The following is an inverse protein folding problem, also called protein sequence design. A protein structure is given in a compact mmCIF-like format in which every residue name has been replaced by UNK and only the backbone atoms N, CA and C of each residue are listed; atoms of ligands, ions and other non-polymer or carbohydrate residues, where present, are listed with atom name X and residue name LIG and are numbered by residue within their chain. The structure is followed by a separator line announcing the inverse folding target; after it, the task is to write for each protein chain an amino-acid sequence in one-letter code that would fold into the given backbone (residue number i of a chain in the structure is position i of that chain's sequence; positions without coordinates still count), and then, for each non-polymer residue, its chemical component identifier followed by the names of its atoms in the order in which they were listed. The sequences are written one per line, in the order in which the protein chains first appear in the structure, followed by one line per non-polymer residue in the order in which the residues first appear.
data_IF_015578171126
#
_entry.id   IF_015578171126
#
_cell.length_a   1.000
_cell.length_b   1.000
_cell.length_c   1.000
_cell.angle_alpha   90.00
_cell.angle_beta   90.00
_cell.angle_gamma   90.00
#
_symmetry.space_group_name_H-M   'P 1'
#
loop_
_entity.id
_entity.type
_entity.pdbx_description
1 polymer ?
#
# COMPACT_ATOMS: atom_id res chain seq x y z
N UNK A 1 10.97 14.62 20.22
CA UNK A 1 11.75 13.52 20.97
C UNK A 1 10.29 13.26 20.99
N UNK A 2 10.52 11.63 20.30
CA UNK A 2 9.56 10.51 20.92
C UNK A 2 9.72 9.15 20.81
N UNK A 3 8.94 8.36 21.52
CA UNK A 3 9.38 6.97 21.23
C UNK A 3 9.94 6.40 22.77
N UNK A 4 10.46 7.16 24.30
CA UNK A 4 10.26 7.17 25.15
C UNK A 4 9.19 6.21 26.22
N UNK A 5 9.06 5.58 27.10
CA UNK A 5 8.39 5.31 28.16
C UNK A 5 8.99 6.11 28.97
N UNK A 6 8.30 7.19 30.37
CA UNK A 6 8.52 7.02 31.74
C UNK A 6 8.19 6.50 32.31
N UNK A 7 9.56 6.11 33.58
CA UNK A 7 8.69 4.94 34.39
C UNK A 7 8.95 5.94 35.73
N UNK A 8 7.85 6.30 36.46
CA UNK A 8 8.13 7.13 37.68
C UNK A 8 8.00 6.07 39.17
N UNK A 9 8.92 5.65 39.39
CA UNK A 9 8.21 5.11 40.86
C UNK A 9 8.91 6.67 41.77
N UNK A 10 7.50 6.41 42.48
CA UNK A 10 7.30 7.63 43.40
C UNK A 10 8.42 7.66 44.81
N UNK A 11 8.77 6.28 45.21
CA UNK A 11 8.95 5.92 46.24
C UNK A 11 11.06 6.23 46.09
N UNK A 12 11.49 6.48 44.82
CA UNK A 12 12.76 6.33 44.45
C UNK A 12 12.88 7.93 43.79
N UNK A 13 13.56 8.46 43.47
CA UNK A 13 13.18 10.18 43.14
C UNK A 13 14.17 10.30 42.02
N UNK A 14 13.91 9.00 41.06
CA UNK A 14 14.63 9.12 40.13
C UNK A 14 13.78 9.04 38.70
N UNK A 15 13.89 9.49 37.49
CA UNK A 15 13.46 8.82 36.62
C UNK A 15 13.91 8.41 35.42
N UNK A 16 13.46 7.22 35.08
CA UNK A 16 14.16 6.43 33.85
C UNK A 16 13.34 5.85 33.05
N UNK A 17 14.16 6.44 31.86
CA UNK A 17 13.55 6.22 30.39
C UNK A 17 13.85 4.71 29.81
N UNK A 18 12.97 4.30 29.09
CA UNK A 18 12.66 2.94 28.71
C UNK A 18 14.12 2.95 27.51
N UNK A 19 14.81 2.11 27.04
CA UNK A 19 15.12 2.28 25.87
C UNK A 19 14.34 2.12 24.64
N UNK A 20 14.98 3.60 23.68
CA UNK A 20 13.78 3.73 22.84
C UNK A 20 13.49 2.64 21.70
N UNK A 21 12.24 1.88 21.61
CA UNK A 21 11.71 1.35 20.67
C UNK A 21 12.17 1.91 19.63
N UNK A 22 12.47 1.07 18.35
CA UNK A 22 12.70 2.18 16.89
C UNK A 22 11.43 1.71 16.77
N UNK A 23 10.51 2.41 16.59
CA UNK A 23 9.23 2.08 16.18
C UNK A 23 9.54 1.87 14.38
N UNK A 24 9.56 0.53 13.90
CA UNK A 24 9.65 0.07 12.25
C UNK A 24 8.96 1.48 11.53
N UNK A 25 9.95 2.44 10.50
CA UNK A 25 9.44 3.45 9.51
C UNK A 25 8.36 2.95 9.31
N UNK A 26 7.56 3.84 9.62
CA UNK A 26 6.26 3.35 8.84
C UNK A 26 5.96 3.60 7.70
N UNK A 27 5.04 3.35 6.40
CA UNK A 27 5.20 3.28 4.86
C UNK A 27 4.33 4.87 5.46
N UNK A 28 4.65 5.92 4.53
CA UNK A 28 4.41 7.16 4.33
C UNK A 28 3.36 6.97 3.50
N UNK A 29 1.86 7.50 3.94
CA UNK A 29 0.65 8.07 3.48
C UNK A 29 0.49 9.40 3.24
N UNK A 30 -0.30 9.91 2.09
CA UNK A 30 -0.08 11.11 1.81
C UNK A 30 -1.77 11.47 1.99
N UNK A 31 -2.48 12.15 2.68
CA UNK A 31 -3.85 12.58 2.62
C UNK A 31 -3.94 13.78 1.73
N UNK A 32 -5.00 13.10 0.72
CA UNK A 32 -5.83 14.42 0.08
C UNK A 32 -6.90 13.99 -0.85
N UNK A 33 -7.56 15.38 -0.71
CA UNK A 33 -9.38 15.49 -0.43
C UNK A 33 -10.11 13.80 0.10
N UNK A 34 -9.43 13.88 1.02
CA UNK A 34 -10.41 13.16 2.04
C UNK A 34 -10.02 11.44 1.79
N UNK A 35 -8.82 11.27 1.00
CA UNK A 35 -8.30 10.28 0.48
C UNK A 35 -6.82 9.95 1.13
N UNK A 36 -6.38 8.87 1.18
CA UNK A 36 -4.63 8.46 1.93
C UNK A 36 -4.56 7.80 0.32
N UNK A 37 -3.01 8.38 -0.20
CA UNK A 37 -2.81 7.44 -0.97
C UNK A 37 -1.24 7.54 -0.54
N UNK A 38 -0.76 6.38 -1.58
CA UNK A 38 0.86 6.34 -1.62
C UNK A 38 1.33 6.00 -3.17
N UNK A 39 2.68 6.27 -3.23
CA UNK A 39 3.85 6.00 -4.07
C UNK A 39 3.61 4.97 -4.55
N UNK A 40 3.15 4.10 -5.18
CA UNK A 40 3.60 2.91 -5.73
C UNK A 40 4.60 2.85 -7.24
N UNK A 41 5.13 2.00 -7.24
CA UNK A 41 5.89 1.15 -8.52
C UNK A 41 5.27 0.20 -9.33
N UNK A 42 4.98 -0.49 -10.48
CA UNK A 42 4.00 -1.56 -11.00
C UNK A 42 4.98 -2.10 -11.96
N UNK A 43 6.15 -3.32 -11.69
CA UNK A 43 6.67 -3.71 -12.21
C UNK A 43 7.68 -3.05 -12.52
N UNK A 44 8.87 -2.09 -11.24
CA UNK A 44 9.50 -1.11 -10.93
C UNK A 44 9.77 -0.16 -11.94
N UNK A 45 7.98 0.80 -12.89
CA UNK A 45 7.80 1.40 -13.40
C UNK A 45 7.14 2.45 -12.52
N UNK A 46 7.04 3.88 -12.32
CA UNK A 46 6.56 4.40 -11.38
C UNK A 46 7.50 6.02 -11.20
N UNK A 47 6.70 6.28 -9.81
CA UNK A 47 5.84 6.03 -9.35
C UNK A 47 4.29 6.64 -9.35
N UNK A 48 3.30 5.84 -9.49
CA UNK A 48 2.26 6.45 -9.43
C UNK A 48 1.67 6.19 -8.27
N UNK A 49 0.20 6.75 -8.42
CA UNK A 49 -0.37 7.44 -7.05
C UNK A 49 -1.85 6.63 -7.34
N UNK A 50 -1.93 5.63 -5.68
CA UNK A 50 -3.14 4.90 -5.61
C UNK A 50 -3.66 4.98 -4.32
N UNK A 51 -4.65 5.24 -4.57
CA UNK A 51 -5.37 5.23 -3.09
C UNK A 51 -5.38 4.08 -2.19
N UNK A 52 -5.13 4.32 -0.84
CA UNK A 52 -5.23 3.12 -0.09
C UNK A 52 -6.85 2.88 0.18
N UNK A 53 -7.42 1.86 0.36
CA UNK A 53 -8.80 1.45 0.13
C UNK A 53 -8.77 -0.29 0.87
N UNK A 54 -8.83 0.10 1.70
CA UNK A 54 -9.32 -1.37 2.52
C UNK A 54 -10.60 -2.29 2.55
N UNK A 55 -11.66 -1.53 1.90
CA UNK A 55 -12.56 -2.00 1.16
C UNK A 55 -12.36 -3.15 -0.78
N UNK A 56 -11.40 -3.18 -0.96
CA UNK A 56 -10.76 -3.88 -1.91
C UNK A 56 -10.02 -5.10 -1.93
N UNK A 57 -10.54 -5.92 -2.15
CA UNK A 57 -10.10 -7.78 -2.46
C UNK A 57 -8.92 -7.20 -3.38
N UNK A 58 -8.77 -6.85 -4.57
CA UNK A 58 -7.35 -6.60 -5.41
C UNK A 58 -7.53 -5.18 -5.69
N UNK A 59 -6.22 -5.03 -6.07
CA UNK A 59 -5.88 -4.11 -6.99
C UNK A 59 -6.02 -3.16 -7.77
N UNK A 60 -6.66 -2.40 -8.06
CA UNK A 60 -7.11 -2.00 -9.38
C UNK A 60 -5.87 -0.98 -9.99
N UNK A 61 -6.51 -0.71 -11.23
CA UNK A 61 -5.87 0.35 -12.21
C UNK A 61 -6.72 0.90 -12.99
N UNK A 62 -6.35 1.89 -13.68
CA UNK A 62 -7.05 2.58 -14.52
C UNK A 62 -6.72 1.72 -15.86
N UNK A 63 -7.66 1.53 -17.02
CA UNK A 63 -7.11 1.18 -18.33
C UNK A 63 -6.03 1.86 -19.12
N UNK A 64 -6.29 2.83 -19.00
CA UNK A 64 -5.05 3.96 -19.18
C UNK A 64 -3.39 3.52 -18.64
N UNK A 65 -3.20 3.82 -17.51
CA UNK A 65 -2.23 2.88 -16.59
C UNK A 65 -1.35 1.53 -16.88
N UNK A 66 -2.84 0.46 -16.87
CA UNK A 66 -2.32 -1.02 -17.87
C UNK A 66 -2.10 -1.06 -19.23
N UNK A 67 -2.63 -0.08 -20.07
CA UNK A 67 -2.11 0.23 -21.65
C UNK A 67 -0.76 0.97 -21.60
N UNK A 68 -0.35 2.00 -20.95
CA UNK A 68 1.22 2.47 -20.79
C UNK A 68 2.00 2.07 -20.33
N UNK A 69 1.91 1.04 -19.30
CA UNK A 69 2.47 -0.36 -19.07
C UNK A 69 2.63 -1.41 -19.75
N UNK A 70 1.65 -1.23 -20.68
CA UNK A 70 1.98 -2.62 -21.81
C UNK A 70 1.46 -4.13 -21.17
N UNK A 71 0.16 -3.74 -20.34
CA UNK A 71 -0.19 -5.07 -19.26
C UNK A 71 -1.25 -5.45 -19.82
N UNK A 72 -1.74 -4.88 -21.19
CA UNK A 72 -2.99 -4.74 -21.84
C UNK A 72 -3.41 -6.15 -22.25
N UNK A 73 -2.01 -7.35 -22.48
CA UNK A 73 -1.90 -8.49 -23.11
C UNK A 73 -3.10 -9.43 -23.31
N UNK A 74 -3.93 -9.36 -24.26
CA UNK A 74 -4.88 -10.41 -23.80
C UNK A 74 -4.75 -12.10 -23.71
N UNK A 75 -3.29 -11.96 -24.10
CA UNK A 75 -2.87 -13.61 -23.50
C UNK A 75 -2.24 -14.26 -22.55
N UNK A 76 -2.16 -12.54 -21.74
CA UNK A 76 -1.74 -12.93 -20.34
C UNK A 76 -3.40 -12.17 -19.07
N UNK A 77 -3.82 -11.47 -19.87
CA UNK A 77 -4.60 -11.17 -19.03
C UNK A 77 -6.22 -12.19 -18.82
N UNK A 78 -6.96 -12.41 -17.93
CA UNK A 78 -8.36 -13.22 -18.00
C UNK A 78 -9.30 -12.21 -17.51
N UNK A 79 -10.51 -12.01 -18.23
CA UNK A 79 -11.58 -11.46 -17.70
C UNK A 79 -12.51 -11.69 -16.66
N UNK A 80 -12.37 -10.68 -16.09
CA UNK A 80 -12.61 -11.10 -14.91
C UNK A 80 -14.13 -9.96 -14.47
N UNK A 81 -15.01 -10.18 -13.47
CA UNK A 81 -16.32 -9.03 -13.06
C UNK A 81 -16.15 -8.95 -11.53
N UNK A 82 -15.89 -7.47 -11.43
CA UNK A 82 -15.68 -6.87 -10.11
C UNK A 82 -16.78 -6.83 -9.44
N UNK A 83 -17.47 -6.82 -8.37
CA UNK A 83 -18.22 -6.14 -8.18
C UNK A 83 -17.76 -5.05 -7.25
N UNK A 84 -18.30 -3.59 -7.19
CA UNK A 84 -18.00 -2.57 -6.57
C UNK A 84 -19.43 -2.00 -6.23
N UNK A 85 -19.43 -1.07 -5.39
CA UNK A 85 -20.85 0.20 -4.75
C UNK A 85 -21.88 0.36 -6.10
N UNK A 86 -21.34 0.60 -6.85
CA UNK A 86 -21.88 0.66 -8.18
C UNK A 86 -22.56 -0.22 -9.05
N UNK A 87 -21.98 -1.34 -8.48
CA UNK A 87 -22.65 -2.28 -9.32
C UNK A 87 -21.26 -3.11 -9.53
N UNK A 88 -21.96 -4.14 -10.41
CA UNK A 88 -20.40 -4.82 -11.25
C UNK A 88 -19.91 -4.39 -12.55
N UNK A 89 -18.68 -4.26 -12.74
CA UNK A 89 -17.65 -3.54 -14.08
C UNK A 89 -16.77 -4.92 -14.49
N UNK A 90 -16.98 -4.87 -15.42
CA UNK A 90 -15.52 -5.93 -16.25
C UNK A 90 -14.51 -4.89 -16.50
N UNK A 91 -13.39 -5.99 -15.77
CA UNK A 91 -12.13 -5.75 -15.88
C UNK A 91 -10.93 -6.78 -16.38
N UNK A 92 -9.94 -6.41 -16.20
CA UNK A 92 -9.10 -7.54 -16.34
C UNK A 92 -7.94 -7.66 -15.70
N UNK A 93 -7.90 -8.90 -14.99
CA UNK A 93 -7.10 -9.16 -14.43
C UNK A 93 -5.83 -9.70 -15.38
N UNK A 94 -5.04 -9.50 -14.26
CA UNK A 94 -3.07 -9.45 -14.91
C UNK A 94 -2.68 -9.88 -13.48
N UNK A 95 -1.58 -10.85 -13.62
CA UNK A 95 -0.29 -11.17 -12.85
C UNK A 95 0.56 -9.67 -12.75
N UNK A 96 1.28 -9.70 -11.48
CA UNK A 96 2.61 -8.35 -11.95
C UNK A 96 3.49 -9.14 -10.98
N UNK A 97 5.20 -9.17 -11.58
CA UNK A 97 6.04 -9.33 -11.47
C UNK A 97 6.51 -8.71 -9.95
N UNK A 98 6.15 -7.51 -9.94
CA UNK A 98 6.54 -6.71 -8.59
C UNK A 98 5.17 -5.47 -8.77
N UNK A 99 4.83 -5.03 -7.22
CA UNK A 99 4.23 -3.94 -6.56
C UNK A 99 5.17 -3.65 -5.58
N UNK A 100 5.89 -2.31 -5.13
CA UNK A 100 6.34 -1.66 -4.10
C UNK A 100 5.43 -0.34 -3.65
N UNK A 101 5.24 -0.05 -2.33
CA UNK A 101 4.24 0.85 -1.83
C UNK A 101 5.84 1.89 -1.28
N UNK A 102 5.81 2.99 -1.65
CA UNK A 102 6.87 3.72 -0.69
C UNK A 102 8.26 2.93 -0.86
N UNK A 103 8.70 3.01 -1.85
CA UNK A 103 10.10 1.62 -1.70
C UNK A 103 9.82 0.01 -0.76
N UNK A 104 8.87 0.19 -0.52
CA UNK A 104 8.66 -1.01 0.48
C UNK A 104 7.71 -2.51 -0.70
N UNK A 105 8.81 -3.31 -1.39
CA UNK A 105 8.05 -4.40 -2.16
C UNK A 105 6.74 -4.72 -0.86
N UNK A 106 5.62 -5.15 -2.06
CA UNK A 106 4.75 -6.02 -1.40
C UNK A 106 4.85 -7.58 -2.29
N UNK A 107 4.88 -8.66 -0.72
CA UNK A 107 5.64 -9.50 -0.83
C UNK A 107 4.59 -10.46 -2.18
N UNK A 108 5.35 -11.45 -2.49
CA UNK A 108 4.95 -12.67 -3.31
C UNK A 108 3.67 -13.32 -2.99
N UNK A 109 2.47 -13.25 -4.04
CA UNK A 109 1.10 -14.17 -3.55
C UNK A 109 1.47 -15.57 -3.54
N UNK A 110 1.46 -16.61 -2.79
CA UNK A 110 1.20 -17.67 -2.98
C UNK A 110 -0.34 -18.06 -2.98
N UNK A 111 -0.44 -18.70 -4.97
CA UNK A 111 -1.77 -19.80 -4.72
C UNK A 111 -2.54 -20.32 -3.55
#
# INVERSE_FOLDING_TARGET
MSGFEAIVDPSIPQLQLSTPTSTPRGIPLYGRMGVMTARVMVNDRGPYLFVLDTGAEWSVMSERLAARLSLSDPTTTQEVEVLGFCGTERGKQIHLNSLSIEGTRCGTWKP
#
